data_IF_191250581114
#
_entry.id   IF_191250581114
#
_cell.length_a   1.000
_cell.length_b   1.000
_cell.length_c   1.000
_cell.angle_alpha   90.00
_cell.angle_beta   90.00
_cell.angle_gamma   90.00
#
_symmetry.space_group_name_H-M   'P 1'
#
loop_
_entity.id
_entity.type
_entity.pdbx_description
1 polymer ?
#
# COMPACT_ATOMS: atom_id res chain seq x y z
N UNK A 1 9.72 26.67 9.66
CA UNK A 1 9.84 25.80 8.26
C UNK A 1 8.31 26.18 8.33
N UNK A 2 7.23 26.58 7.10
CA UNK A 2 6.23 26.31 6.64
C UNK A 2 5.65 24.41 6.62
N UNK A 3 4.48 24.28 7.59
CA UNK A 3 3.66 23.25 7.29
C UNK A 3 3.22 22.81 5.84
N UNK A 4 3.31 21.70 5.70
CA UNK A 4 2.43 20.95 5.21
C UNK A 4 1.31 21.78 4.41
N UNK A 5 0.59 22.10 5.85
CA UNK A 5 -1.30 22.54 5.25
C UNK A 5 -0.54 23.70 4.61
N UNK A 6 -0.24 24.32 5.51
CA UNK A 6 0.56 25.88 4.50
C UNK A 6 0.96 26.09 3.11
N UNK A 7 1.54 24.87 3.19
CA UNK A 7 2.70 24.81 1.57
C UNK A 7 1.00 24.37 0.92
N UNK A 8 0.39 23.16 1.25
CA UNK A 8 -0.89 22.99 -0.20
C UNK A 8 -1.50 24.36 -0.26
N UNK A 9 -2.06 25.25 1.35
CA UNK A 9 -3.10 25.99 0.97
C UNK A 9 -2.28 26.89 0.01
N UNK A 10 -0.85 27.49 0.13
CA UNK A 10 -0.33 28.72 -0.81
C UNK A 10 -0.25 28.04 -2.67
N UNK A 11 -0.50 26.99 -2.70
CA UNK A 11 -0.25 25.69 -4.44
C UNK A 11 -1.67 25.83 -4.26
N UNK A 12 -2.82 25.74 -3.98
CA UNK A 12 -4.02 25.42 -4.12
C UNK A 12 -4.55 27.08 -4.59
N UNK A 13 -3.92 28.06 -3.46
CA UNK A 13 -4.04 29.49 -4.05
C UNK A 13 -3.80 29.79 -5.43
N UNK A 14 -2.47 29.64 -5.30
CA UNK A 14 -1.84 30.29 -7.18
C UNK A 14 -2.28 28.86 -8.11
N UNK A 15 -2.62 27.77 -8.10
CA UNK A 15 -3.26 27.45 -9.65
C UNK A 15 -4.67 27.69 -9.53
N UNK A 16 -5.45 28.09 -8.64
CA UNK A 16 -6.55 28.78 -9.05
C UNK A 16 -6.15 30.26 -8.89
N UNK A 17 -5.34 30.74 -8.98
CA UNK A 17 -4.81 32.36 -9.44
C UNK A 17 -4.36 32.49 -10.61
N UNK A 18 -4.17 31.11 -11.37
CA UNK A 18 -3.32 31.24 -12.86
C UNK A 18 -4.54 31.14 -13.85
N UNK A 19 -5.44 30.97 -13.61
CA UNK A 19 -6.90 30.57 -14.60
C UNK A 19 -6.74 29.84 -15.81
N UNK A 20 -5.82 28.74 -15.15
CA UNK A 20 -5.50 27.72 -16.58
C UNK A 20 -6.10 26.88 -16.22
N UNK A 21 -6.64 25.60 -17.46
CA UNK A 21 -7.18 24.04 -17.03
C UNK A 21 -6.39 23.72 -16.09
N UNK A 22 -6.89 22.61 -15.52
CA UNK A 22 -6.06 21.81 -14.40
C UNK A 22 -5.02 20.68 -15.11
N UNK A 23 -5.70 20.24 -16.57
CA UNK A 23 -4.95 19.17 -17.13
C UNK A 23 -3.79 20.01 -17.70
N UNK A 24 -3.32 20.93 -17.99
CA UNK A 24 -2.24 21.65 -18.22
C UNK A 24 -0.76 21.39 -16.90
N UNK A 25 -1.12 21.07 -15.67
CA UNK A 25 -0.71 21.08 -14.81
C UNK A 25 -0.04 19.40 -14.25
N UNK A 26 -0.99 18.41 -15.53
CA UNK A 26 -1.07 17.08 -15.26
C UNK A 26 0.27 16.62 -15.92
N UNK A 27 0.97 16.66 -16.67
CA UNK A 27 2.52 16.34 -17.14
C UNK A 27 3.41 16.62 -16.33
N UNK A 28 3.24 17.51 -15.50
CA UNK A 28 4.31 17.37 -14.48
C UNK A 28 4.75 16.24 -13.71
N UNK A 29 3.62 15.81 -13.10
CA UNK A 29 3.58 14.75 -12.50
C UNK A 29 3.70 13.12 -13.19
N UNK A 30 4.59 12.38 -12.90
CA UNK A 30 5.12 10.74 -13.43
C UNK A 30 4.79 10.14 -12.36
N UNK A 31 4.99 8.88 -12.36
CA UNK A 31 5.10 8.12 -11.40
C UNK A 31 6.33 8.13 -10.72
N UNK A 32 7.07 8.19 -11.15
CA UNK A 32 8.52 8.50 -10.68
C UNK A 32 9.07 10.03 -9.98
N UNK A 33 8.24 10.80 -10.10
CA UNK A 33 8.33 12.52 -9.37
C UNK A 33 6.96 11.76 -8.00
N UNK A 34 6.23 11.55 -8.56
CA UNK A 34 4.90 10.75 -6.92
C UNK A 34 5.96 9.96 -6.34
N UNK A 35 6.92 9.64 -6.12
CA UNK A 35 7.66 8.89 -5.22
C UNK A 35 8.43 9.79 -3.99
N UNK A 36 8.00 11.47 -4.34
CA UNK A 36 8.64 12.54 -3.28
C UNK A 36 7.33 12.84 -2.70
N UNK A 37 7.24 13.08 -1.87
CA UNK A 37 6.38 13.32 -0.57
C UNK A 37 5.69 14.77 -1.12
N UNK A 38 6.57 15.70 -1.17
CA UNK A 38 6.51 17.07 -1.69
C UNK A 38 5.61 16.96 -2.90
N UNK A 39 5.82 16.35 -3.88
CA UNK A 39 5.19 16.51 -5.44
C UNK A 39 3.88 15.62 -5.32
N UNK A 40 3.87 14.42 -4.08
CA UNK A 40 2.29 13.86 -4.11
C UNK A 40 1.74 14.62 -3.52
N UNK A 41 1.87 15.49 -2.34
CA UNK A 41 0.66 16.86 -1.79
C UNK A 41 0.05 17.93 -3.39
N UNK A 42 1.29 18.11 -3.56
CA UNK A 42 1.08 19.50 -4.86
C UNK A 42 0.04 18.82 -6.02
N UNK A 43 0.09 17.17 -6.33
CA UNK A 43 -0.41 16.55 -7.34
C UNK A 43 -2.11 16.52 -6.66
N UNK A 44 -2.12 16.38 -5.66
CA UNK A 44 -3.64 16.22 -4.57
C UNK A 44 -3.90 17.75 -5.22
N UNK A 45 -3.62 18.50 -4.77
CA UNK A 45 -4.24 20.15 -4.95
C UNK A 45 -4.66 20.34 -6.31
N UNK A 46 -3.82 20.09 -7.23
CA UNK A 46 -4.06 19.94 -9.18
C UNK A 46 -5.02 19.05 -9.04
N UNK A 47 -5.53 18.03 -8.17
CA UNK A 47 -6.80 17.05 -8.89
C UNK A 47 -7.74 17.55 -8.34
N UNK A 48 -7.64 18.55 -7.14
CA UNK A 48 -8.37 18.98 -5.86
C UNK A 48 -9.49 20.44 -6.67
N UNK A 49 -8.22 20.94 -7.77
CA UNK A 49 -8.51 21.69 -8.83
C UNK A 49 -9.30 21.33 -9.82
N UNK A 50 -8.51 20.42 -10.43
CA UNK A 50 -9.47 19.75 -11.72
C UNK A 50 -10.99 19.63 -11.62
N UNK A 51 -11.16 18.78 -10.32
CA UNK A 51 -12.51 18.95 -9.56
C UNK A 51 -13.33 19.93 -9.60
N UNK A 52 -12.95 20.73 -9.11
CA UNK A 52 -13.28 22.51 -8.64
C UNK A 52 -13.69 23.00 -10.17
N UNK A 53 -13.00 22.99 -11.37
CA UNK A 53 -12.99 23.49 -12.21
C UNK A 53 -13.94 22.62 -13.35
N UNK A 54 -14.20 21.10 -13.24
CA UNK A 54 -15.38 20.49 -13.74
C UNK A 54 -14.68 20.37 -14.89
N UNK A 55 -12.69 19.79 -15.10
CA UNK A 55 -12.21 19.37 -15.90
C UNK A 55 -12.68 17.65 -16.74
N UNK A 56 -12.49 17.41 -17.71
CA UNK A 56 -12.58 16.40 -17.98
C UNK A 56 -12.90 14.96 -17.54
N UNK A 57 -14.02 14.11 -17.42
CA UNK A 57 -13.54 13.19 -15.64
C UNK A 57 -13.01 12.28 -16.35
N UNK A 58 -12.50 12.41 -17.38
CA UNK A 58 -11.61 10.39 -17.79
C UNK A 58 -9.94 11.03 -17.57
N UNK A 59 -10.02 12.64 -17.87
CA UNK A 59 -8.31 12.83 -17.58
C UNK A 59 -8.38 13.04 -15.58
N UNK A 60 -9.22 13.57 -15.12
CA UNK A 60 -9.13 13.46 -13.78
C UNK A 60 -9.31 12.01 -13.36
N UNK A 61 -10.16 11.25 -13.57
CA UNK A 61 -9.66 9.74 -13.25
C UNK A 61 -8.67 9.36 -13.60
N UNK A 62 -7.66 9.25 -14.98
CA UNK A 62 -6.63 8.92 -14.69
C UNK A 62 -5.40 9.32 -14.26
N UNK A 63 -5.40 11.21 -13.72
CA UNK A 63 -4.28 11.63 -12.90
C UNK A 63 -4.67 11.02 -11.50
N UNK A 64 -6.14 10.65 -10.92
CA UNK A 64 -6.38 10.69 -9.43
C UNK A 64 -5.64 9.14 -9.26
N UNK A 65 -6.06 7.88 -10.33
CA UNK A 65 -5.10 6.90 -10.66
C UNK A 65 -3.91 6.87 -10.18
N UNK A 66 -3.08 7.84 -10.89
CA UNK A 66 -1.69 7.87 -10.97
C UNK A 66 -0.96 8.31 -9.52
N UNK A 67 -2.21 9.63 -9.20
CA UNK A 67 -1.64 10.35 -7.72
C UNK A 67 -1.76 8.89 -6.96
N UNK A 68 -2.61 8.12 -6.85
CA UNK A 68 -2.89 7.16 -5.69
C UNK A 68 -2.40 5.57 -6.10
N UNK A 69 -2.04 5.40 -7.22
CA UNK A 69 -0.88 4.42 -7.60
C UNK A 69 0.63 4.54 -6.93
N UNK A 70 0.80 5.60 -6.59
CA UNK A 70 2.26 6.38 -6.32
C UNK A 70 1.84 7.12 -4.54
N UNK A 71 1.09 6.63 -4.11
CA UNK A 71 0.16 7.25 -2.94
C UNK A 71 1.20 6.36 -1.74
N UNK A 72 1.01 4.85 -2.34
CA UNK A 72 1.85 3.80 -1.01
C UNK A 72 2.90 4.03 -0.88
N UNK A 73 3.64 5.14 -1.32
CA UNK A 73 5.17 5.17 -1.61
C UNK A 73 5.54 6.65 -0.22
N UNK A 74 4.69 7.24 0.19
CA UNK A 74 5.38 8.64 0.38
C UNK A 74 4.38 9.42 1.39
N UNK A 75 3.89 9.10 2.06
CA UNK A 75 3.17 9.04 3.44
C UNK A 75 4.53 9.72 4.56
N UNK A 76 5.20 10.35 4.34
CA UNK A 76 6.09 10.86 5.43
C UNK A 76 5.06 10.81 7.22
N UNK A 77 5.87 9.56 7.52
CA UNK A 77 5.14 8.88 8.78
C UNK A 77 5.41 10.18 10.27
N UNK A 78 6.01 11.47 10.09
CA UNK A 78 5.96 12.19 10.72
C UNK A 78 5.45 13.35 10.93
N UNK A 79 4.31 13.16 10.64
CA UNK A 79 3.37 14.14 10.76
C UNK A 79 2.43 13.77 12.29
N UNK A 80 2.23 15.41 12.62
CA UNK A 80 1.65 15.49 14.17
C UNK A 80 0.11 14.95 14.03
N UNK A 81 -1.14 14.80 15.23
CA UNK A 81 -2.10 14.50 14.66
C UNK A 81 -2.93 15.23 13.97
N UNK A 82 -3.06 16.53 14.21
CA UNK A 82 -3.49 18.01 13.56
C UNK A 82 -3.15 17.50 11.86
N UNK A 83 -2.28 17.45 11.79
CA UNK A 83 -1.84 17.22 10.01
C UNK A 83 -2.37 15.89 9.30
N UNK A 84 -2.20 14.40 10.25
CA UNK A 84 -2.85 13.54 10.53
C UNK A 84 -4.68 13.54 9.58
N UNK A 85 -5.15 14.59 10.69
CA UNK A 85 -6.43 14.61 10.43
C UNK A 85 -7.15 15.76 9.43
N UNK A 86 -6.34 16.74 8.83
CA UNK A 86 -6.02 17.57 7.40
C UNK A 86 -6.29 16.62 6.36
N UNK A 87 -4.98 15.86 6.34
CA UNK A 87 -4.54 14.74 5.40
C UNK A 87 -5.62 14.11 5.17
N UNK A 88 -6.05 13.07 5.93
CA UNK A 88 -7.70 12.55 6.23
C UNK A 88 -8.61 12.83 5.49
N UNK A 89 -8.87 14.05 5.77
CA UNK A 89 -10.07 14.84 5.57
C UNK A 89 -10.04 15.10 3.82
N UNK A 90 -8.45 15.64 3.48
CA UNK A 90 -8.60 16.01 1.87
C UNK A 90 -8.79 14.91 1.01
N UNK A 91 -8.17 13.59 1.52
CA UNK A 91 -7.87 12.45 0.50
C UNK A 91 -9.50 12.13 0.71
N UNK A 92 -10.26 12.14 1.41
CA UNK A 92 -11.69 11.00 1.66
C UNK A 92 -12.38 12.65 1.07
N UNK A 93 -11.81 13.74 0.85
CA UNK A 93 -12.68 14.75 -0.30
C UNK A 93 -13.08 14.28 -0.96
N UNK A 94 -11.34 14.05 -2.05
CA UNK A 94 -11.07 14.27 -3.16
C UNK A 94 -11.71 12.51 -3.44
N UNK A 95 -11.51 12.15 -2.85
CA UNK A 95 -12.12 10.28 -3.31
C UNK A 95 -13.54 10.38 -3.09
N UNK A 96 -14.19 11.47 -2.47
CA UNK A 96 -15.38 11.44 -2.42
C UNK A 96 -15.98 11.66 -3.69
N UNK A 97 -15.24 12.82 -4.10
CA UNK A 97 -15.95 13.50 -5.40
C UNK A 97 -15.30 12.60 -6.32
N UNK A 98 -14.52 12.14 -6.47
CA UNK A 98 -14.30 11.59 -7.62
C UNK A 98 -15.10 9.74 -7.90
N UNK A 99 -15.77 9.69 -6.53
CA UNK A 99 -16.83 8.40 -6.61
C UNK A 99 -17.84 8.79 -6.83
N UNK A 100 -18.44 10.20 -7.46
CA UNK A 100 -19.49 10.76 -8.58
C UNK A 100 -19.55 10.32 -9.19
N UNK A 101 -18.30 10.19 -10.16
CA UNK A 101 -18.48 9.49 -11.72
C UNK A 101 -17.30 8.14 -11.87
N UNK A 102 -16.65 8.07 -10.69
CA UNK A 102 -15.85 6.88 -11.22
C UNK A 102 -15.78 6.00 -9.45
N UNK A 103 -15.60 4.34 -10.07
CA UNK A 103 -15.48 3.36 -8.88
C UNK A 103 -14.02 3.23 -8.09
N UNK A 104 -12.73 4.17 -9.04
CA UNK A 104 -11.44 4.59 -8.68
C UNK A 104 -12.08 4.81 -6.97
N UNK A 105 -12.62 6.23 -7.07
CA UNK A 105 -12.95 6.82 -5.69
C UNK A 105 -13.50 6.05 -4.67
N UNK A 106 -14.48 5.23 -5.18
CA UNK A 106 -14.62 4.29 -4.03
C UNK A 106 -13.49 3.52 -3.78
N UNK A 107 -13.09 2.38 -4.51
CA UNK A 107 -11.84 1.39 -4.52
C UNK A 107 -10.76 2.27 -3.16
N UNK A 108 -10.75 3.38 -3.38
CA UNK A 108 -9.18 4.25 -2.77
C UNK A 108 -9.78 4.59 -1.57
N UNK A 109 -11.73 4.39 -1.25
CA UNK A 109 -11.70 4.83 0.01
C UNK A 109 -11.43 3.41 0.79
N UNK A 110 -11.78 2.47 0.56
CA UNK A 110 -11.90 1.15 0.77
C UNK A 110 -10.85 0.84 0.89
N UNK A 111 -9.24 1.57 0.28
CA UNK A 111 -7.75 1.30 0.69
C UNK A 111 -7.72 2.30 1.83
N UNK A 112 -7.95 3.00 1.97
CA UNK A 112 -7.91 4.61 3.07
C UNK A 112 -8.01 3.46 4.58
N UNK A 113 -9.35 2.73 4.40
CA UNK A 113 -9.29 2.38 6.00
C UNK A 113 -8.61 1.11 5.92
N UNK A 114 -8.38 0.27 5.00
CA UNK A 114 -7.81 -0.80 5.04
C UNK A 114 -6.49 -0.77 5.49
N UNK A 115 -5.35 0.69 5.13
CA UNK A 115 -3.80 0.52 5.04
C UNK A 115 -3.77 1.16 6.57
N UNK A 116 -4.74 1.26 7.18
CA UNK A 116 -4.47 2.08 8.56
C UNK A 116 -3.99 3.38 8.44
N UNK A 117 -3.77 4.27 7.13
CA UNK A 117 -3.17 5.12 7.14
C UNK A 117 -4.63 6.34 8.05
N UNK A 118 -2.62 7.81 8.42
CA UNK A 118 -3.66 8.42 9.82
C UNK A 118 -4.41 7.96 10.70
N UNK A 119 -4.07 6.53 11.53
CA UNK A 119 -4.52 5.89 12.53
C UNK A 119 -5.94 5.78 12.03
N UNK A 120 -6.83 5.67 10.82
CA UNK A 120 -8.24 5.48 10.66
C UNK A 120 -8.45 3.74 9.75
N UNK A 121 -7.94 3.16 10.98
CA UNK A 121 -8.52 1.54 10.06
C UNK A 121 -9.76 1.17 10.64
N UNK A 122 -10.34 0.62 9.65
CA UNK A 122 -11.47 0.31 10.20
C UNK A 122 -11.99 -0.34 8.95
N UNK A 123 -11.63 -2.30 8.90
CA UNK A 123 -12.50 -3.21 7.47
C UNK A 123 -13.46 -3.57 7.49
N UNK A 124 -14.29 -2.75 8.05
CA UNK A 124 -15.90 -3.25 8.22
C UNK A 124 -16.17 -1.89 6.87
N UNK A 125 -15.54 -0.98 6.16
CA UNK A 125 -16.23 -0.04 5.31
C UNK A 125 -15.36 -1.08 3.51
N UNK A 126 -14.48 -1.93 3.88
CA UNK A 126 -13.83 -2.15 3.02
C UNK A 126 -14.41 -2.99 1.61
N UNK A 127 -15.28 -4.17 2.28
CA UNK A 127 -16.10 -4.90 0.82
C UNK A 127 -17.12 -3.87 0.73
N UNK A 128 -17.74 -3.19 1.58
CA UNK A 128 -18.84 -2.04 1.04
C UNK A 128 -18.31 -1.28 -0.03
N UNK A 129 -16.93 -0.67 0.27
CA UNK A 129 -16.71 0.12 -0.82
C UNK A 129 -16.47 -0.29 -2.27
N UNK A 130 -15.68 -1.77 -2.18
CA UNK A 130 -15.56 -2.25 -3.56
C UNK A 130 -16.59 -3.02 -4.10
N UNK A 131 -17.57 -3.44 -3.11
CA UNK A 131 -18.82 -3.04 -4.11
C UNK A 131 -19.58 -2.16 -4.66
N UNK A 132 -19.68 -0.93 -4.23
CA UNK A 132 -19.64 0.27 -4.99
C UNK A 132 -18.68 0.61 -6.12
N UNK A 133 -17.76 0.74 -5.94
CA UNK A 133 -16.89 0.14 -7.32
C UNK A 133 -16.86 -0.35 -8.02
N UNK A 134 -17.34 -1.45 -7.74
CA UNK A 134 -17.60 -2.85 -8.68
C UNK A 134 -18.88 -2.78 -9.30
N UNK A 135 -20.19 -2.08 -8.67
CA UNK A 135 -21.26 -1.63 -9.38
C UNK A 135 -21.25 -0.15 -10.47
N UNK A 136 -20.08 0.34 -10.24
CA UNK A 136 -19.81 1.17 -11.50
C UNK A 136 -18.79 0.90 -12.11
N UNK A 137 -18.42 -0.51 -12.35
CA UNK A 137 -17.51 -1.29 -13.23
C UNK A 137 -16.16 -0.72 -13.02
N UNK A 138 -15.66 -0.59 -11.83
CA UNK A 138 -14.22 -0.73 -11.90
C UNK A 138 -13.74 -1.95 -11.86
N UNK A 139 -12.96 -1.96 -12.83
CA UNK A 139 -12.47 -3.56 -13.35
C UNK A 139 -11.69 -4.46 -11.89
N UNK A 140 -10.79 -3.71 -11.54
CA UNK A 140 -10.01 -4.46 -10.68
C UNK A 140 -11.21 -4.64 -8.96
N UNK A 141 -12.00 -3.97 -9.08
CA UNK A 141 -13.17 -4.15 -7.63
C UNK A 141 -13.82 -5.17 -7.74
N UNK A 142 -14.64 -5.53 -9.11
CA UNK A 142 -15.56 -6.43 -9.81
C UNK A 142 -14.83 -7.84 -9.61
N UNK A 143 -13.69 -7.55 -9.86
CA UNK A 143 -12.68 -8.73 -9.86
C UNK A 143 -12.31 -9.52 -8.22
N UNK A 144 -11.93 -8.44 -7.74
CA UNK A 144 -11.75 -8.58 -6.05
C UNK A 144 -12.61 -9.18 -5.44
N UNK A 145 -14.23 -8.40 -5.77
CA UNK A 145 -15.39 -8.68 -4.99
C UNK A 145 -16.02 -10.43 -5.09
N UNK A 146 -15.52 -10.70 -6.28
CA UNK A 146 -15.66 -12.09 -6.80
C UNK A 146 -14.80 -13.02 -5.80
N UNK A 147 -13.78 -12.51 -6.03
CA UNK A 147 -12.77 -13.57 -5.22
C UNK A 147 -13.04 -13.33 -3.10
N UNK A 148 -12.92 -12.33 -3.15
CA UNK A 148 -13.55 -11.90 -1.66
C UNK A 148 -15.19 -12.84 -1.50
N UNK A 149 -15.84 -12.43 -1.72
CA UNK A 149 -17.10 -13.47 -1.85
C UNK A 149 -16.82 -15.45 -2.31
N UNK A 150 -16.17 -15.75 -2.84
CA UNK A 150 -15.97 -16.96 -3.27
C UNK A 150 -14.87 -17.13 -2.13
N UNK A 151 -13.99 -16.64 -1.69
CA UNK A 151 -12.96 -17.12 -0.32
C UNK A 151 -13.69 -16.53 1.13
N UNK A 152 -14.85 -15.91 1.23
CA UNK A 152 -14.96 -15.40 3.10
C UNK A 152 -14.11 -14.36 3.11
N UNK A 153 -13.22 -13.74 2.48
CA UNK A 153 -12.75 -12.52 2.75
C UNK A 153 -13.64 -11.14 3.08
N UNK A 154 -13.68 -10.31 4.28
CA UNK A 154 -14.69 -9.73 4.80
C UNK A 154 -15.60 -9.36 4.94
N UNK A 155 -16.54 -10.68 5.14
CA UNK A 155 -17.96 -11.53 4.30
C UNK A 155 -17.91 -12.69 4.66
N UNK A 156 -19.20 -13.35 5.05
CA UNK A 156 -19.64 -14.52 4.66
C UNK A 156 -19.07 -15.14 3.69
N UNK A 157 -18.51 -16.96 3.69
CA UNK A 157 -18.14 -17.40 2.32
C UNK A 157 -19.27 -17.57 1.41
N UNK A 158 -19.35 -17.69 0.24
CA UNK A 158 -20.30 -17.28 -0.60
C UNK A 158 -19.54 -18.20 -1.97
N UNK A 159 -19.55 -19.52 -2.31
CA UNK A 159 -18.70 -19.75 -3.90
C UNK A 159 -20.13 -19.49 -4.38
N UNK A 160 -20.88 -20.17 -4.45
CA UNK A 160 -21.99 -19.66 -5.31
C UNK A 160 -22.15 -18.48 -6.14
N UNK A 161 -22.25 -17.23 -5.34
CA UNK A 161 -21.96 -15.72 -5.80
C UNK A 161 -20.73 -15.41 -6.04
N UNK A 162 -19.87 -16.01 -5.68
CA UNK A 162 -18.05 -15.76 -5.98
C UNK A 162 -18.38 -16.32 -7.18
N UNK A 163 -18.84 -17.63 -7.72
CA UNK A 163 -18.51 -17.79 -9.12
C UNK A 163 -19.74 -16.90 -10.10
N UNK A 164 -20.57 -16.54 -9.97
CA UNK A 164 -21.72 -15.89 -10.42
C UNK A 164 -20.98 -14.56 -10.59
N UNK A 165 -20.32 -13.86 -10.31
CA UNK A 165 -19.55 -12.61 -10.27
C UNK A 165 -18.40 -12.98 -10.70
N UNK A 166 -17.14 -13.87 -10.86
CA UNK A 166 -16.63 -14.18 -11.43
C UNK A 166 -17.31 -14.30 -13.30
N UNK A 167 -18.04 -15.35 -13.28
CA UNK A 167 -18.86 -15.24 -14.48
C UNK A 167 -19.49 -14.13 -15.61
N UNK A 168 -19.37 -13.56 -14.23
CA UNK A 168 -20.45 -12.04 -14.94
C UNK A 168 -19.56 -10.67 -15.65
N UNK A 169 -17.76 -11.19 -15.34
CA UNK A 169 -16.86 -10.63 -15.71
C UNK A 169 -16.94 -9.93 -17.50
N UNK A 170 -17.09 -9.05 -17.38
CA UNK A 170 -17.41 -8.28 -18.87
C UNK A 170 -16.16 -7.70 -19.90
N UNK A 171 -15.94 -6.72 -19.18
CA UNK A 171 -14.64 -5.70 -19.50
C UNK A 171 -13.48 -7.19 -19.64
N UNK A 172 -12.15 -6.55 -20.77
CA UNK A 172 -11.31 -7.09 -20.91
C UNK A 172 -10.42 -7.27 -19.52
N UNK A 173 -10.22 -5.62 -19.13
CA UNK A 173 -9.22 -5.95 -17.86
C UNK A 173 -9.95 -6.29 -16.57
N UNK A 174 -11.40 -6.27 -15.90
CA UNK A 174 -11.96 -7.14 -15.28
C UNK A 174 -11.72 -8.57 -15.57
N UNK A 175 -11.62 -9.50 -16.33
CA UNK A 175 -11.41 -10.92 -17.17
C UNK A 175 -10.17 -10.84 -16.97
N UNK A 176 -9.02 -10.02 -16.63
CA UNK A 176 -7.59 -10.38 -16.47
C UNK A 176 -7.61 -10.48 -14.86
N UNK A 177 -8.06 -9.41 -14.29
CA UNK A 177 -8.04 -9.17 -12.83
C UNK A 177 -8.17 -10.38 -12.44
N UNK A 178 -9.53 -11.22 -13.18
CA UNK A 178 -10.55 -12.13 -12.57
C UNK A 178 -9.53 -13.19 -12.61
N UNK A 179 -8.84 -13.68 -13.59
CA UNK A 179 -7.74 -14.51 -14.00
C UNK A 179 -6.43 -14.76 -12.42
N UNK A 180 -6.42 -13.46 -12.58
CA UNK A 180 -5.33 -13.54 -11.69
C UNK A 180 -5.99 -13.97 -10.00
N UNK A 181 -6.98 -13.04 -9.28
CA UNK A 181 -7.77 -14.35 -8.99
C UNK A 181 -7.98 -15.53 -8.87
N UNK A 182 -8.24 -16.18 -9.63
CA UNK A 182 -8.49 -17.38 -9.96
C UNK A 182 -7.28 -18.53 -9.69
N UNK A 183 -6.20 -17.51 -10.00
CA UNK A 183 -4.72 -18.51 -9.99
C UNK A 183 -4.61 -18.76 -7.84
N UNK A 184 -5.22 -17.47 -7.46
CA UNK A 184 -5.46 -17.81 -5.61
C UNK A 184 -6.54 -18.91 -5.57
N UNK A 185 -7.84 -18.43 -5.94
CA UNK A 185 -8.44 -19.72 -5.62
C UNK A 185 -8.09 -21.51 -6.04
N UNK A 186 -7.53 -21.37 -6.95
CA UNK A 186 -6.68 -22.70 -7.22
C UNK A 186 -6.04 -23.31 -6.54
N UNK A 187 -4.90 -22.28 -6.08
CA UNK A 187 -3.92 -22.62 -5.07
C UNK A 187 -4.18 -22.36 -3.88
N UNK A 188 -5.44 -22.20 -3.31
CA UNK A 188 -6.10 -22.23 -1.68
C UNK A 188 -6.81 -23.58 -1.95
N UNK A 189 -7.18 -24.25 -3.35
CA UNK A 189 -7.65 -25.57 -3.26
C UNK A 189 -6.94 -26.34 -3.42
N UNK A 190 -5.23 -26.50 -3.65
CA UNK A 190 -4.66 -27.13 -3.90
C UNK A 190 -4.25 -27.35 -4.76
N UNK A 191 -4.74 -26.92 -5.97
CA UNK A 191 -4.08 -26.79 -7.64
C UNK A 191 -3.25 -26.16 -7.85
N UNK A 192 -1.78 -26.24 -7.29
CA UNK A 192 -0.89 -25.57 -7.70
C UNK A 192 -0.69 -25.31 -8.56
N UNK A 193 -0.52 -26.25 -9.46
CA UNK A 193 -0.36 -26.82 -10.61
C UNK A 193 -0.74 -25.80 -11.99
N UNK A 194 -2.39 -25.78 -11.81
CA UNK A 194 -3.21 -24.87 -12.50
C UNK A 194 -3.23 -23.46 -11.92
N UNK A 195 -2.66 -23.32 -10.72
CA UNK A 195 -2.33 -21.83 -10.53
C UNK A 195 -1.36 -21.34 -11.05
N UNK A 196 -0.41 -21.79 -11.23
CA UNK A 196 1.13 -21.68 -11.92
C UNK A 196 0.62 -21.56 -13.45
N UNK A 197 -0.02 -22.34 -14.31
CA UNK A 197 -0.31 -22.44 -15.43
C UNK A 197 -0.75 -20.94 -16.37
N UNK A 198 -2.22 -20.61 -14.76
CA UNK A 198 -2.92 -19.23 -14.71
C UNK A 198 -2.47 -18.02 -14.98
N UNK A 199 -1.02 -18.22 -14.62
CA UNK A 199 0.07 -16.80 -13.71
C UNK A 199 0.70 -17.02 -15.28
N UNK A 200 1.77 -17.87 -16.11
CA UNK A 200 2.47 -17.86 -16.54
C UNK A 200 1.17 -17.56 -17.80
N UNK A 201 -0.12 -17.93 -18.61
CA UNK A 201 -0.70 -17.93 -19.62
C UNK A 201 -1.33 -16.06 -19.40
N UNK A 202 -1.17 -15.61 -17.68
CA UNK A 202 -1.59 -14.13 -17.77
C UNK A 202 -0.04 -13.36 -18.25
N UNK A 203 1.08 -13.85 -17.68
CA UNK A 203 2.17 -13.02 -17.96
C UNK A 203 2.87 -13.09 -19.69
N UNK A 204 2.15 -13.93 -20.77
CA UNK A 204 1.57 -14.04 -21.86
C UNK A 204 0.97 -12.92 -22.48
N UNK A 205 -0.68 -13.00 -21.83
CA UNK A 205 -1.31 -11.46 -22.30
C UNK A 205 -0.92 -10.31 -22.31
N UNK A 206 -0.45 -10.00 -20.67
CA UNK A 206 -0.36 -8.76 -20.22
C UNK A 206 1.08 -7.89 -20.93
N UNK A 207 0.68 -6.89 -21.17
CA UNK A 207 1.93 -5.82 -21.57
C UNK A 207 2.98 -5.69 -20.69
N UNK A 208 4.43 -5.03 -20.76
CA UNK A 208 5.68 -5.49 -20.31
C UNK A 208 5.09 -4.10 -18.91
N UNK A 209 4.89 -3.29 -19.37
CA UNK A 209 4.68 -2.10 -18.35
C UNK A 209 3.09 -2.02 -17.41
N UNK A 210 2.19 -3.11 -17.55
CA UNK A 210 1.36 -3.23 -17.01
C UNK A 210 1.03 -3.67 -15.28
N UNK A 211 0.42 -2.57 -14.63
CA UNK A 211 0.54 -2.80 -13.05
C UNK A 211 -0.29 -4.62 -12.95
N UNK A 212 -1.12 -5.00 -13.28
CA UNK A 212 -1.46 -6.48 -13.20
C UNK A 212 -0.22 -6.91 -13.30
N UNK A 213 0.26 -7.26 -14.09
CA UNK A 213 1.68 -7.65 -14.58
C UNK A 213 2.84 -7.84 -13.24
N UNK A 214 2.96 -6.68 -12.53
CA UNK A 214 3.62 -6.51 -11.39
C UNK A 214 2.74 -7.72 -10.39
N UNK A 215 1.84 -7.54 -10.16
CA UNK A 215 1.16 -8.40 -8.63
C UNK A 215 1.08 -9.88 -9.41
N UNK A 216 1.17 -10.51 -10.80
CA UNK A 216 1.46 -11.47 -10.99
C UNK A 216 3.10 -12.08 -10.67
N UNK A 217 4.16 -11.12 -10.41
CA UNK A 217 5.10 -11.55 -10.37
C UNK A 217 5.21 -11.58 -8.91
N UNK A 218 4.73 -10.80 -8.57
CA UNK A 218 4.54 -10.84 -6.96
C UNK A 218 4.03 -12.34 -6.19
N UNK A 219 2.70 -12.10 -6.87
CA UNK A 219 2.24 -13.64 -6.63
C UNK A 219 2.96 -15.07 -7.27
N UNK A 220 3.50 -14.95 -8.40
CA UNK A 220 4.67 -16.16 -8.38
C UNK A 220 5.91 -16.05 -6.99
N UNK A 221 6.48 -14.70 -7.01
CA UNK A 221 7.53 -15.21 -5.63
C UNK A 221 6.94 -15.93 -4.70
N UNK A 222 5.50 -15.24 -3.89
CA UNK A 222 5.07 -15.77 -2.63
C UNK A 222 4.79 -17.36 -2.82
N UNK A 223 4.50 -17.50 -3.98
CA UNK A 223 4.22 -19.55 -4.52
C UNK A 223 5.10 -19.84 -4.37
N UNK A 224 6.46 -19.58 -4.98
CA UNK A 224 7.86 -20.25 -4.65
C UNK A 224 8.65 -20.28 -3.34
N UNK A 225 8.13 -19.43 -2.65
CA UNK A 225 8.13 -18.90 -0.99
C UNK A 225 6.93 -20.35 -0.15
N UNK A 226 5.77 -20.46 -0.63
CA UNK A 226 4.99 -21.52 0.47
C UNK A 226 5.50 -22.77 -0.45
N UNK A 227 6.33 -22.73 -1.35
CA UNK A 227 6.42 -24.23 -1.93
C UNK A 227 8.69 -24.49 -1.82
N UNK A 228 8.77 -24.19 -1.02
CA UNK A 228 10.09 -24.21 -0.88
C UNK A 228 11.24 -24.23 -2.27
N UNK A 229 10.71 -23.28 -2.79
CA UNK A 229 11.52 -23.34 -4.76
C UNK A 229 12.84 -22.56 -4.30
N UNK A 230 13.21 -22.47 -5.23
CA UNK A 230 14.68 -21.56 -5.69
C UNK A 230 14.78 -20.02 -5.08
N UNK A 231 15.57 -19.72 -3.95
CA UNK A 231 15.26 -18.51 -3.41
C UNK A 231 15.75 -17.20 -4.26
N UNK A 232 16.80 -17.92 -5.08
CA UNK A 232 17.12 -17.06 -6.06
C UNK A 232 16.01 -16.62 -7.41
N UNK A 233 15.20 -17.63 -7.23
CA UNK A 233 13.89 -17.46 -8.33
C UNK A 233 12.95 -16.57 -8.33
N UNK A 234 12.22 -16.68 -6.52
CA UNK A 234 11.55 -15.73 -6.10
C UNK A 234 12.10 -14.54 -5.87
N UNK A 235 13.38 -14.11 -5.27
CA UNK A 235 14.43 -13.05 -5.56
C UNK A 235 13.87 -12.28 -7.13
N UNK A 236 13.95 -12.83 -8.01
CA UNK A 236 14.27 -12.26 -9.23
C UNK A 236 12.63 -12.27 -9.55
N UNK A 237 11.70 -12.78 -9.20
CA UNK A 237 10.44 -12.66 -9.57
C UNK A 237 10.03 -11.08 -8.76
N UNK A 238 10.02 -10.83 -7.27
CA UNK A 238 10.26 -9.90 -6.65
C UNK A 238 10.48 -8.65 -7.23
N UNK A 239 12.00 -8.78 -7.96
CA UNK A 239 12.79 -7.64 -8.34
C UNK A 239 11.69 -7.45 -9.69
N UNK A 240 11.00 -7.81 -10.36
CA UNK A 240 10.72 -8.04 -12.38
C UNK A 240 9.48 -7.10 -11.36
N UNK A 241 8.28 -7.51 -10.29
CA UNK A 241 7.45 -6.71 -9.81
C UNK A 241 7.93 -5.75 -9.51
N UNK A 242 8.96 -5.02 -8.56
CA UNK A 242 9.13 -4.05 -8.34
C UNK A 242 9.47 -2.94 -9.18
N UNK A 243 10.45 -3.93 -10.44
CA UNK A 243 10.90 -2.56 -11.54
C UNK A 243 9.39 -1.86 -12.41
N UNK A 244 8.30 -2.82 -12.13
CA UNK A 244 7.05 -2.43 -12.98
C UNK A 244 6.27 -1.30 -11.63
N UNK A 245 5.91 -1.94 -10.51
CA UNK A 245 5.64 -1.15 -9.87
C UNK A 245 6.60 -1.09 -8.32
N UNK A 246 7.31 0.13 -8.14
CA UNK A 246 8.13 0.27 -7.16
C UNK A 246 7.61 -0.11 -5.86
N UNK A 247 6.88 0.26 -5.38
CA UNK A 247 6.08 0.41 -4.37
C UNK A 247 5.41 -1.04 -3.51
N UNK A 248 5.44 -1.44 -4.38
CA UNK A 248 4.25 -2.95 -4.26
C UNK A 248 4.66 -3.91 -2.71
N UNK A 249 4.07 -4.54 -2.19
CA UNK A 249 4.02 -5.19 -0.97
C UNK A 249 5.35 -6.18 -1.38
N UNK A 250 6.00 -6.33 -2.27
CA UNK A 250 7.23 -7.43 -2.54
C UNK A 250 8.33 -6.86 -1.95
N UNK A 251 8.42 -5.16 -1.71
CA UNK A 251 9.71 -4.87 -1.00
C UNK A 251 10.07 -5.54 0.16
N UNK A 252 8.65 -5.70 1.02
CA UNK A 252 9.19 -6.15 2.14
C UNK A 252 9.54 -7.60 2.17
N UNK A 253 9.00 -8.30 1.13
CA UNK A 253 9.31 -10.03 1.07
C UNK A 253 10.72 -9.86 0.60
N UNK A 254 10.98 -8.97 -0.34
CA UNK A 254 12.32 -9.13 -0.88
C UNK A 254 13.55 -8.89 0.25
N UNK A 255 13.40 -7.67 1.21
CA UNK A 255 14.29 -7.12 1.92
C UNK A 255 14.37 -8.55 2.59
N UNK A 256 13.53 -9.19 3.29
CA UNK A 256 13.07 -10.40 4.52
C UNK A 256 14.17 -11.05 3.78
N UNK A 257 14.15 -11.39 2.35
CA UNK A 257 15.04 -12.91 1.20
C UNK A 257 16.34 -12.24 1.32
N UNK A 258 16.73 -11.07 1.09
CA UNK A 258 18.06 -10.69 0.70
C UNK A 258 18.76 -11.21 2.61
N UNK A 259 18.13 -10.58 3.44
CA UNK A 259 18.45 -10.39 4.73
C UNK A 259 18.74 -11.86 5.04
N UNK A 260 17.69 -12.80 4.54
CA UNK A 260 17.82 -14.57 5.41
C UNK A 260 18.75 -14.95 5.06
N UNK A 261 19.22 -15.33 3.58
CA UNK A 261 19.59 -16.05 3.00
C UNK A 261 21.10 -14.94 2.44
N UNK A 262 21.88 -15.25 2.94
CA UNK A 262 23.64 -14.52 2.69
C UNK A 262 24.06 -14.85 1.09
N UNK A 263 23.21 -16.25 0.17
CA UNK A 263 24.08 -16.86 -0.77
C UNK A 263 23.58 -15.93 -2.14
N UNK A 264 22.54 -14.57 -1.75
CA UNK A 264 22.02 -13.75 -2.44
C UNK A 264 22.92 -12.69 -2.91
N UNK A 265 24.09 -12.82 -1.40
CA UNK A 265 25.09 -12.02 -1.80
C UNK A 265 24.69 -10.11 -1.52
N UNK A 266 23.75 -10.19 -0.88
CA UNK A 266 23.05 -8.40 -0.99
C UNK A 266 23.59 -8.09 0.52
N UNK A 267 24.01 -6.86 0.90
CA UNK A 267 24.52 -6.23 1.83
C UNK A 267 23.46 -6.17 2.66
N UNK A 268 23.62 -6.29 4.12
CA UNK A 268 22.07 -6.08 4.88
C UNK A 268 21.87 -4.81 5.40
N UNK A 269 22.50 -3.38 5.18
CA UNK A 269 22.22 -2.05 5.00
C UNK A 269 21.05 -2.13 3.47
N UNK A 270 21.30 -2.99 2.50
CA UNK A 270 19.93 -2.69 1.62
C UNK A 270 18.72 -3.21 1.86
N UNK A 271 18.72 -4.26 3.11
CA UNK A 271 17.87 -5.17 3.43
C UNK A 271 16.75 -3.92 4.53
N UNK A 272 17.45 -3.58 4.91
CA UNK A 272 16.60 -2.24 6.19
C UNK A 272 16.57 -1.06 5.39
N UNK A 273 17.04 -0.68 4.02
CA UNK A 273 16.56 0.72 3.40
C UNK A 273 15.55 0.02 2.52
N UNK A 274 14.90 -1.45 2.12
CA UNK A 274 14.48 -2.02 1.41
C UNK A 274 12.80 -1.97 2.47
N UNK A 275 13.25 -1.97 3.63
CA UNK A 275 11.93 -2.29 4.97
C UNK A 275 11.58 -1.01 5.00
N UNK A 276 12.46 0.37 5.46
CA UNK A 276 12.31 1.43 5.42
C UNK A 276 11.27 1.99 4.20
N UNK A 277 11.55 1.35 3.24
CA UNK A 277 10.96 2.23 1.23
C UNK A 277 9.46 1.08 2.03
N UNK A 278 9.40 -0.31 2.12
CA UNK A 278 8.17 -0.72 2.53
C UNK A 278 7.36 0.04 3.30
N UNK A 279 8.22 0.61 4.20
CA UNK A 279 6.96 1.21 5.61
C UNK A 279 6.58 2.35 4.65
N UNK A 280 7.51 3.20 4.09
CA UNK A 280 6.91 4.39 3.16
C UNK A 280 5.89 3.87 2.23
N UNK A 281 5.82 2.55 1.89
CA UNK A 281 4.79 2.25 0.48
C UNK A 281 3.37 1.25 1.09
N UNK A 282 3.82 1.68 2.80
CA UNK A 282 2.43 1.20 3.48
C UNK A 282 2.37 0.08 3.73
N UNK A 283 3.54 -0.99 4.08
CA UNK A 283 3.12 -2.00 4.59
C UNK A 283 3.96 -1.86 5.85
N UNK A 284 2.88 -2.11 6.76
CA UNK A 284 3.15 -1.77 7.87
C UNK A 284 3.84 -2.40 8.83
N UNK A 285 3.81 -3.83 8.62
CA UNK A 285 4.69 -5.14 9.12
C UNK A 285 6.10 -4.96 9.17
N UNK A 286 6.70 -3.99 7.84
CA UNK A 286 8.31 -3.59 7.72
C UNK A 286 8.84 -2.64 9.23
N UNK A 287 8.12 -2.18 9.70
CA UNK A 287 8.31 -1.52 11.20
C UNK A 287 8.69 -3.10 12.34
N UNK A 288 8.05 -3.65 11.78
CA UNK A 288 8.34 -4.97 13.19
C UNK A 288 10.10 -5.64 12.67
N UNK A 289 10.03 -5.88 11.15
CA UNK A 289 11.17 -5.97 10.87
C UNK A 289 11.99 -5.13 11.31
N UNK A 290 11.92 -3.77 10.73
CA UNK A 290 13.03 -2.99 11.43
C UNK A 290 13.40 -2.97 12.39
N UNK A 291 12.48 -2.99 13.47
CA UNK A 291 12.28 -2.95 15.00
C UNK A 291 13.09 -4.14 15.79
N UNK A 292 12.74 -5.48 15.23
CA UNK A 292 13.29 -6.77 15.72
C UNK A 292 15.27 -6.85 15.27
N UNK A 293 15.09 -6.32 13.69
CA UNK A 293 16.73 -6.36 13.77
C UNK A 293 17.70 -5.42 14.34
N UNK A 294 17.11 -4.47 14.82
CA UNK A 294 17.70 -3.43 15.45
C UNK A 294 18.02 -3.61 16.58
N UNK A 295 17.66 -4.85 17.52
CA UNK A 295 17.69 -5.51 18.83
C UNK A 295 18.78 -6.62 18.23
N UNK A 296 19.07 -6.79 17.03
CA UNK A 296 20.20 -7.85 17.12
C UNK A 296 21.58 -7.52 17.20
N UNK A 297 22.88 -8.35 17.86
CA UNK A 297 23.81 -8.26 18.49
C UNK A 297 24.62 -7.11 17.21
N UNK A 298 24.67 -7.53 16.45
CA UNK A 298 25.24 -6.83 15.16
C UNK A 298 25.53 -4.98 15.06
N UNK A 299 23.36 -4.93 15.18
CA UNK A 299 23.37 -3.63 14.93
C UNK A 299 22.83 -2.58 16.53
N UNK A 300 22.69 -3.46 17.50
CA UNK A 300 22.40 -2.81 18.99
C UNK A 300 22.41 -1.92 18.92
N UNK A 301 21.15 -1.26 18.27
CA UNK A 301 20.53 0.20 18.12
C UNK A 301 19.03 0.20 19.29
N UNK A 302 18.77 0.03 20.15
CA UNK A 302 18.13 0.05 20.70
C UNK A 302 17.17 0.92 20.77
N UNK A 303 17.18 2.28 20.83
CA UNK A 303 16.73 3.40 20.33
C UNK A 303 15.66 3.23 18.96
N UNK A 304 16.52 2.88 18.04
CA UNK A 304 15.58 2.56 16.68
C UNK A 304 14.70 1.28 17.19
N UNK A 305 15.34 0.46 17.50
CA UNK A 305 14.46 -0.51 17.41
C UNK A 305 13.14 -0.02 18.14
N UNK A 306 13.29 0.64 19.61
CA UNK A 306 11.82 0.89 20.52
C UNK A 306 11.00 2.21 19.08
N UNK A 307 11.89 2.82 18.78
CA UNK A 307 11.21 4.25 17.37
C UNK A 307 10.66 3.27 16.61
N UNK A 308 10.70 2.27 16.18
CA UNK A 308 10.26 1.74 14.51
C UNK A 308 9.05 0.69 14.79
N UNK A 309 9.31 -0.05 16.31
CA UNK A 309 7.87 -0.57 17.04
C UNK A 309 7.44 0.01 17.65
N UNK A 310 7.40 1.38 17.82
CA UNK A 310 6.36 2.80 17.86
C UNK A 310 5.37 2.99 17.13
N UNK A 311 6.35 3.49 15.59
CA UNK A 311 5.70 3.45 14.80
C UNK A 311 4.70 2.29 14.06
N UNK A 312 4.99 1.35 14.28
CA UNK A 312 4.11 0.00 14.07
C UNK A 312 3.11 0.05 14.79
N UNK A 313 3.30 -0.16 16.19
CA UNK A 313 1.74 0.01 17.04
C UNK A 313 1.15 1.13 16.29
N UNK A 314 1.45 1.58 16.11
CA UNK A 314 0.76 3.62 15.94
C UNK A 314 -0.37 3.22 14.76
N UNK A 315 0.45 2.38 13.88
CA UNK A 315 -0.76 1.70 12.58
C UNK A 315 -1.13 0.59 12.65
N UNK A 316 -1.47 0.12 14.17
CA UNK A 316 -1.83 -1.08 14.42
C UNK A 316 -1.38 -2.44 13.85
N UNK A 317 -0.17 -2.32 13.44
CA UNK A 317 0.67 -3.67 13.55
C UNK A 317 1.04 -4.49 15.04
N UNK A 318 0.29 -5.42 15.02
CA UNK A 318 0.09 -6.62 16.25
C UNK A 318 1.59 -6.74 16.80
N UNK A 319 2.59 -7.71 16.03
CA UNK A 319 4.74 -7.83 16.15
C UNK A 319 4.65 -6.89 16.44
N UNK A 320 4.54 -5.44 16.30
CA UNK A 320 5.36 -4.25 17.13
C UNK A 320 4.80 -4.28 18.34
N UNK A 321 3.94 -4.77 18.72
CA UNK A 321 3.50 -3.97 19.53
C UNK A 321 3.74 -4.96 21.41
N UNK A 322 4.07 -6.44 20.39
CA UNK A 322 4.37 -7.57 21.10
C UNK A 322 5.69 -7.47 21.43
N UNK A 323 6.66 -6.98 20.55
CA UNK A 323 7.79 -7.12 20.67
C UNK A 323 8.48 -5.56 21.35
N UNK A 324 7.78 -4.68 21.54
CA UNK A 324 7.57 -3.45 22.21
C UNK A 324 7.40 -3.76 23.51
N UNK A 325 6.24 -4.80 24.02
CA UNK A 325 5.96 -5.19 25.31
C UNK A 325 7.02 -6.14 26.05
N UNK A 326 7.68 -7.04 24.79
CA UNK A 326 8.72 -7.79 25.25
C UNK A 326 10.43 -7.02 26.09
N UNK A 327 10.10 -6.01 24.84
CA UNK A 327 11.86 -5.12 25.62
C UNK A 327 11.46 -4.59 26.73
N UNK A 328 10.11 -3.92 27.12
CA UNK A 328 9.84 -3.39 28.63
C UNK A 328 9.59 -4.19 29.59
N UNK A 329 9.54 -5.46 29.57
CA UNK A 329 9.12 -6.57 30.75
C UNK A 329 10.31 -6.86 30.70
N UNK A 330 11.49 -7.68 29.77
CA UNK A 330 13.06 -7.91 29.74
C UNK A 330 13.70 -7.11 30.19
N UNK A 331 13.89 -5.37 29.29
CA UNK A 331 14.98 -4.66 30.22
C UNK A 331 14.37 -3.57 30.51
N UNK A 332 14.40 -3.97 32.24
CA UNK A 332 13.82 -3.49 33.40
C UNK A 332 15.17 -2.26 33.49
N UNK A 333 16.66 -2.30 33.02
CA UNK A 333 16.95 -1.17 32.72
C UNK A 333 16.60 0.15 32.20
N UNK A 334 16.03 -0.21 31.02
CA UNK A 334 15.49 1.21 30.50
C UNK A 334 14.19 1.70 30.89
N UNK A 335 13.72 1.39 31.47
CA UNK A 335 12.50 2.06 32.38
C UNK A 335 13.09 3.05 33.56
N UNK A 336 14.28 2.82 34.46
CA UNK A 336 14.70 3.86 35.14
C UNK A 336 15.73 4.52 34.68
N UNK A 337 16.47 4.82 33.50
CA UNK A 337 17.17 5.88 32.25
C UNK A 337 16.38 6.91 31.77
N UNK A 338 15.22 6.83 31.60
CA UNK A 338 14.45 7.94 31.66
C UNK A 338 14.27 9.09 31.79
N UNK A 339 14.96 10.28 32.40
CA UNK A 339 14.59 11.39 32.86
C UNK A 339 12.89 11.41 33.52
N UNK A 340 11.96 10.94 32.52
CA UNK A 340 10.86 11.08 33.17
C UNK A 340 10.04 10.22 34.64
N UNK A 341 10.95 9.31 34.65
CA UNK A 341 10.98 8.43 35.75
C UNK A 341 11.27 9.18 37.35
N UNK A 342 12.10 9.92 37.03
CA UNK A 342 12.58 11.08 38.44
C UNK A 342 11.67 12.43 38.40
N UNK A 343 10.58 12.43 37.83
CA UNK A 343 9.75 13.95 37.75
C UNK A 343 8.60 13.26 38.60
N UNK A 344 7.97 11.72 38.77
CA UNK A 344 6.91 11.35 38.91
C UNK A 344 7.33 10.78 40.48
N UNK A 345 8.78 11.14 41.38
CA UNK A 345 8.56 10.39 42.77
C UNK A 345 8.78 11.32 43.32
N UNK A 346 8.46 12.77 42.92
CA UNK A 346 8.25 14.10 43.84
C UNK A 346 7.27 14.79 44.06
N UNK A 347 6.41 14.12 44.31
CA UNK A 347 4.99 14.16 45.26
C UNK A 347 4.42 13.83 46.28
#
# INVERSE_FOLDING_TARGET
MKTLKEKFGELSAKIKASGQPARVWFPQYTPASLLSAENWWEALAVCEYALDTKEDEKLTEDFFELIFSAFDCNVEVDLNAEEYEFWWEKVMQVCDRVAEFSGAGWAQKGAQYSEARYGKRDMSYLLPYYEKAADMGWAEAEATVAYWRYMGFYCEQDKEEGERRFAALTSPEAILWGKHYRAFVEEFAGDKAKALQIRNDLLAELPAGERLRAHVYAALGDALDRAEGSVAEEAAYYEKALEIVPNLYSLKNLATLYFRYPELNKPKELCFELWEKAWHAGVWSAANFLGYNYQEEEWQDMPKAIEWLEKGMLYCEPYSAYELALIYLYNDCLLYTSDAADDRISV
#
